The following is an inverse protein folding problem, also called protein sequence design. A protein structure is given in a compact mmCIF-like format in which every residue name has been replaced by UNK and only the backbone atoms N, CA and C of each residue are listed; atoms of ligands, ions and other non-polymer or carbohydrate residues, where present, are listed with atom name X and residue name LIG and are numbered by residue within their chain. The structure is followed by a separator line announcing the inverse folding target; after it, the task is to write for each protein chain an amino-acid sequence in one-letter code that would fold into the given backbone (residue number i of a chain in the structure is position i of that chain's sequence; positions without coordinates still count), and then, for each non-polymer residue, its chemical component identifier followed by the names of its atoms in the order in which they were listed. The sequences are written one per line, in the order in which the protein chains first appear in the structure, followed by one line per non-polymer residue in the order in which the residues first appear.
data_IF_202873765508
#
_entry.id   IF_202873765508
#
_cell.length_a   1.000
_cell.length_b   1.000
_cell.length_c   1.000
_cell.angle_alpha   90.00
_cell.angle_beta   90.00
_cell.angle_gamma   90.00
#
_symmetry.space_group_name_H-M   'P 1'
#
loop_
_entity.id
_entity.type
_entity.pdbx_description
1 polymer ?
#
# COMPACT_ATOMS: atom_id res chain seq x y z
N UNK A 1 18.24 12.36 15.59
CA UNK A 1 17.65 11.20 15.17
C UNK A 1 15.72 11.01 14.86
N UNK A 2 14.95 11.51 15.92
CA UNK A 2 13.66 12.05 15.28
C UNK A 2 13.72 12.75 14.49
N UNK A 3 14.31 14.23 14.86
CA UNK A 3 14.05 15.33 13.67
C UNK A 3 14.35 14.76 12.11
N UNK A 4 15.32 13.86 12.06
CA UNK A 4 16.09 13.84 11.06
C UNK A 4 15.12 12.75 10.42
N UNK A 5 14.59 11.47 10.76
CA UNK A 5 13.62 10.68 10.53
C UNK A 5 12.39 11.48 9.85
N UNK A 6 12.02 12.78 10.57
CA UNK A 6 10.79 13.46 10.34
C UNK A 6 10.82 14.25 8.75
N UNK A 7 12.61 14.43 8.72
CA UNK A 7 12.64 15.60 7.85
C UNK A 7 12.92 14.47 6.73
N UNK A 8 12.88 13.52 6.43
CA UNK A 8 13.25 12.70 5.63
C UNK A 8 11.50 12.45 5.48
N UNK A 9 11.37 11.79 5.93
CA UNK A 9 9.78 10.98 5.68
C UNK A 9 9.40 12.57 5.28
N UNK A 10 9.31 13.96 5.05
CA UNK A 10 8.56 15.14 4.61
C UNK A 10 9.07 15.50 3.39
N UNK A 11 10.23 14.83 3.46
CA UNK A 11 10.74 15.42 1.76
C UNK A 11 10.65 14.17 0.90
N UNK A 12 10.43 12.72 1.23
CA UNK A 12 9.75 11.77 0.30
C UNK A 12 8.38 11.99 0.33
N UNK A 13 7.40 12.50 1.59
CA UNK A 13 6.18 12.83 1.16
C UNK A 13 6.14 13.88 0.12
N UNK A 14 6.23 15.21 0.15
CA UNK A 14 6.18 15.92 -0.51
C UNK A 14 5.96 16.07 -1.59
N UNK A 15 7.52 14.84 -2.03
CA UNK A 15 8.16 14.67 -3.86
C UNK A 15 6.86 13.82 -3.95
N UNK A 16 6.79 12.91 -3.28
CA UNK A 16 5.07 11.91 -3.26
C UNK A 16 3.78 12.26 -4.41
N UNK A 17 3.74 13.33 -3.29
CA UNK A 17 2.44 14.48 -3.33
C UNK A 17 2.30 15.00 -4.81
N UNK A 18 3.56 15.69 -5.18
CA UNK A 18 3.47 16.05 -6.10
C UNK A 18 3.54 15.24 -7.60
N UNK A 19 4.19 14.10 -7.22
CA UNK A 19 3.79 12.93 -8.29
C UNK A 19 2.88 12.04 -8.20
N UNK A 20 1.94 12.01 -7.34
CA UNK A 20 0.79 11.37 -7.66
C UNK A 20 -0.38 11.91 -7.70
N UNK A 21 -0.69 13.28 -6.97
CA UNK A 21 -1.71 13.67 -6.54
C UNK A 21 -2.45 14.69 -7.92
N UNK A 22 -3.07 14.35 -8.08
CA UNK A 22 -3.89 14.74 -9.27
C UNK A 22 -4.37 16.50 -9.36
N UNK A 23 -4.63 16.83 -8.14
CA UNK A 23 -4.93 18.00 -7.79
C UNK A 23 -4.05 19.22 -7.76
N UNK A 24 -2.57 18.32 -7.36
CA UNK A 24 -1.11 19.31 -6.94
C UNK A 24 -1.12 19.80 -8.12
N UNK A 25 -1.33 18.55 -9.16
CA UNK A 25 -0.35 18.83 -10.81
C UNK A 25 -1.37 19.52 -10.89
N UNK A 26 -2.50 19.46 -11.12
CA UNK A 26 -3.56 21.08 -11.51
C UNK A 26 -3.15 22.03 -10.51
N UNK A 27 -2.54 22.58 -9.96
CA UNK A 27 -2.47 23.55 -9.47
C UNK A 27 -1.22 24.32 -9.70
N UNK A 28 -0.22 22.97 -9.88
CA UNK A 28 1.19 23.64 -10.13
C UNK A 28 1.12 23.69 -11.67
N UNK A 29 0.35 22.91 -12.92
CA UNK A 29 0.22 23.21 -14.03
C UNK A 29 -0.77 24.46 -14.57
N UNK A 30 -1.54 24.57 -13.38
CA UNK A 30 -2.56 25.87 -13.97
C UNK A 30 -2.41 27.12 -13.34
N UNK A 31 -0.86 27.16 -12.49
CA UNK A 31 -1.08 27.86 -11.47
C UNK A 31 -1.10 29.61 -11.89
N UNK A 32 -0.83 29.36 -13.18
CA UNK A 32 -1.28 31.57 -13.90
C UNK A 32 -2.76 31.92 -13.96
N UNK A 33 -3.89 31.24 -13.88
CA UNK A 33 -5.25 30.95 -13.84
C UNK A 33 -5.94 30.24 -12.71
N UNK A 34 -5.24 29.70 -11.71
CA UNK A 34 -5.69 29.10 -10.65
C UNK A 34 -6.77 30.00 -10.17
N UNK A 35 -8.33 29.11 -9.30
CA UNK A 35 -9.05 29.66 -8.94
C UNK A 35 -8.65 29.77 -7.47
N UNK A 36 -8.74 31.48 -6.45
CA UNK A 36 -8.19 31.44 -5.17
C UNK A 36 -8.53 30.08 -4.16
N UNK A 37 -9.68 29.48 -4.35
CA UNK A 37 -9.98 28.74 -3.81
C UNK A 37 -9.35 27.01 -3.48
N UNK A 38 -8.69 26.84 -5.17
CA UNK A 38 -8.18 25.82 -5.15
C UNK A 38 -6.46 26.10 -4.74
N UNK A 39 -6.00 27.46 -5.09
CA UNK A 39 -4.55 27.93 -4.14
C UNK A 39 -4.50 27.68 -3.01
N UNK A 40 -5.41 28.33 -2.18
CA UNK A 40 -5.87 28.05 -0.24
C UNK A 40 -5.68 26.55 -0.70
N UNK A 41 -6.27 25.69 -1.00
CA UNK A 41 -6.50 24.71 -0.47
C UNK A 41 -5.08 23.21 -0.67
N UNK A 42 -4.38 23.85 -2.14
CA UNK A 42 -2.29 23.36 -2.57
C UNK A 42 -1.89 24.43 -0.93
N UNK A 43 -2.12 25.25 -0.46
CA UNK A 43 -1.24 25.95 0.64
C UNK A 43 -1.65 24.93 1.90
N UNK A 44 -3.08 24.73 2.17
CA UNK A 44 -3.26 23.95 3.25
C UNK A 44 -2.85 22.20 3.30
N UNK A 45 -3.06 21.55 2.08
CA UNK A 45 -2.39 20.47 2.06
C UNK A 45 -0.36 20.29 2.36
N UNK A 46 -0.38 21.51 1.93
CA UNK A 46 1.25 21.33 1.63
C UNK A 46 1.95 22.27 3.15
N UNK A 47 1.43 22.91 3.91
CA UNK A 47 2.01 23.67 4.55
C UNK A 47 2.10 22.77 5.72
N UNK A 48 1.42 21.34 5.97
CA UNK A 48 1.72 20.15 7.08
C UNK A 48 3.21 19.90 6.74
N UNK A 49 4.13 20.26 5.75
CA UNK A 49 5.61 19.64 5.75
C UNK A 49 6.35 20.65 6.06
N UNK A 50 6.07 21.37 6.93
CA UNK A 50 7.02 22.57 7.62
C UNK A 50 7.61 23.32 6.49
N UNK A 51 8.80 23.74 7.22
CA UNK A 51 9.45 24.91 6.19
C UNK A 51 9.92 24.30 4.69
N UNK A 52 9.91 22.67 4.56
CA UNK A 52 9.78 22.02 3.04
C UNK A 52 8.40 22.38 2.36
N UNK A 53 7.11 22.11 3.22
CA UNK A 53 5.99 22.28 2.82
C UNK A 53 6.16 24.34 2.31
N UNK A 54 6.40 25.41 2.96
CA UNK A 54 6.44 26.63 3.04
C UNK A 54 7.53 27.16 1.65
N UNK A 55 8.19 26.07 1.34
CA UNK A 55 9.42 26.10 0.15
C UNK A 55 8.49 26.00 -1.17
N UNK A 56 7.92 24.75 -1.33
CA UNK A 56 7.11 24.18 -1.97
C UNK A 56 5.58 24.80 -2.71
N UNK A 57 4.98 25.81 -1.21
CA UNK A 57 4.15 26.82 -1.15
C UNK A 57 4.15 27.79 -2.69
N UNK A 58 5.65 28.28 -1.78
CA UNK A 58 6.24 29.29 -2.68
C UNK A 58 6.59 29.22 -4.18
N UNK A 59 7.32 28.27 -4.53
CA UNK A 59 7.35 27.70 -6.13
C UNK A 59 6.19 27.94 -6.03
N UNK A 60 5.60 27.23 -5.95
CA UNK A 60 3.96 26.14 -6.80
C UNK A 60 3.41 28.02 -6.54
N UNK A 61 3.21 28.77 -6.50
CA UNK A 61 2.52 30.10 -6.36
C UNK A 61 3.27 31.05 -6.73
N UNK A 62 4.52 31.14 -7.30
CA UNK A 62 5.22 32.45 -7.73
C UNK A 62 4.20 32.74 -9.26
N UNK A 63 3.76 31.35 -10.11
CA UNK A 63 3.35 31.85 -11.40
C UNK A 63 2.18 32.23 -11.31
N UNK A 64 1.17 32.66 -9.77
CA UNK A 64 -0.07 32.48 -9.76
C UNK A 64 -0.20 34.34 -9.96
N UNK A 65 -1.42 34.50 -10.63
CA UNK A 65 -1.62 36.47 -11.02
C UNK A 65 -1.50 37.06 -9.92
N UNK A 66 -1.83 36.97 -8.56
CA UNK A 66 -1.76 37.83 -7.59
C UNK A 66 -0.84 37.46 -6.15
N UNK A 67 0.21 36.32 -7.10
CA UNK A 67 1.11 36.09 -5.91
C UNK A 67 2.01 37.15 -5.44
N UNK A 68 1.92 37.48 -3.87
CA UNK A 68 2.96 38.09 -3.04
C UNK A 68 3.49 37.27 -2.14
N UNK A 69 4.59 37.32 -2.04
CA UNK A 69 5.58 36.83 -0.62
C UNK A 69 4.47 36.63 0.29
N UNK A 70 3.94 38.26 1.50
CA UNK A 70 3.23 38.33 2.23
C UNK A 70 1.92 37.92 2.10
N UNK A 71 1.06 37.91 1.03
CA UNK A 71 -0.13 36.98 1.29
C UNK A 71 -0.06 35.62 1.22
N UNK A 72 1.33 35.03 0.74
CA UNK A 72 1.51 33.53 0.69
C UNK A 72 1.69 33.13 1.95
N UNK A 73 2.79 34.27 2.76
CA UNK A 73 3.14 33.96 4.02
C UNK A 73 1.57 33.93 5.25
N UNK A 74 1.11 35.09 5.03
CA UNK A 74 -0.19 35.22 5.73
C UNK A 74 -1.15 33.12 5.38
N UNK A 75 -0.70 33.35 4.52
CA UNK A 75 -2.19 31.73 4.61
C UNK A 75 -1.89 30.90 5.00
N UNK A 76 -0.12 30.82 4.53
CA UNK A 76 0.96 29.80 5.38
C UNK A 76 0.41 29.49 6.64
N UNK A 77 0.75 31.23 7.38
CA UNK A 77 0.33 31.08 9.00
C UNK A 77 -1.34 30.59 9.11
N UNK A 78 -2.13 31.13 8.76
CA UNK A 78 -3.37 30.82 8.64
C UNK A 78 -4.08 29.16 8.36
N UNK A 79 -3.26 28.33 7.16
CA UNK A 79 -3.18 26.82 7.58
C UNK A 79 -2.11 26.59 8.96
N UNK A 80 -1.20 26.95 9.20
CA UNK A 80 -0.27 26.73 10.90
C UNK A 80 -1.45 26.12 11.91
N UNK A 81 -1.83 27.87 12.02
CA UNK A 81 -2.90 28.10 13.40
C UNK A 81 -4.39 26.93 13.23
N UNK A 82 -4.90 26.98 12.17
CA UNK A 82 -5.95 26.07 11.80
C UNK A 82 -5.19 24.50 12.38
N UNK A 83 -3.89 23.84 12.01
CA UNK A 83 -3.59 22.32 12.74
C UNK A 83 -3.24 22.86 13.88
N UNK A 84 -3.16 23.62 14.65
CA UNK A 84 -2.94 23.89 16.29
C UNK A 84 -4.28 23.85 16.72
N UNK A 85 -4.95 24.20 16.06
CA UNK A 85 -6.84 23.84 16.83
C UNK A 85 -7.19 22.37 16.54
N UNK A 86 -6.08 21.54 15.61
CA UNK A 86 -6.51 20.00 15.22
C UNK A 86 -7.36 19.73 14.21
N UNK A 87 -7.10 20.85 13.10
CA UNK A 87 -8.25 21.35 12.06
C UNK A 87 -7.11 20.62 11.11
N UNK A 88 -7.09 19.12 10.67
CA UNK A 88 -6.50 18.58 9.85
C UNK A 88 -6.13 19.76 8.09
N UNK A 89 -5.77 18.82 7.10
CA UNK A 89 -5.14 19.78 5.74
C UNK A 89 -6.61 19.45 4.89
N UNK A 90 -6.95 20.08 4.00
CA UNK A 90 -7.65 19.81 3.57
C UNK A 90 -8.25 18.40 2.84
N UNK A 91 -9.56 17.75 2.78
CA UNK A 91 -9.78 16.33 2.58
C UNK A 91 -9.92 16.40 1.04
N UNK A 92 -9.51 15.25 0.40
CA UNK A 92 -9.48 14.71 -0.75
C UNK A 92 -11.84 15.07 -1.36
N UNK A 93 -12.63 14.91 -0.08
CA UNK A 93 -13.41 14.82 -0.21
C UNK A 93 -14.15 16.80 -1.01
N UNK A 94 -13.28 17.93 0.64
CA UNK A 94 -13.67 18.65 0.38
C UNK A 94 -13.34 19.27 -1.25
N UNK A 95 -12.02 18.89 -1.66
CA UNK A 95 -11.42 19.31 -2.60
C UNK A 95 -12.40 18.94 -4.08
N UNK A 96 -13.29 17.85 -4.19
CA UNK A 96 -14.25 16.94 -4.74
C UNK A 96 -15.51 18.08 -4.92
N UNK A 97 -16.02 18.29 -3.78
CA UNK A 97 -17.20 18.67 -3.54
C UNK A 97 -17.39 19.84 -3.16
N UNK A 98 -16.44 20.29 -2.61
CA UNK A 98 -16.98 22.21 -2.62
C UNK A 98 -15.97 22.83 -3.71
N UNK A 99 -14.66 22.40 -3.68
CA UNK A 99 -14.02 22.84 -5.41
C UNK A 99 -14.44 22.40 -6.40
N UNK A 100 -15.43 21.40 -6.73
CA UNK A 100 -15.62 20.74 -8.06
C UNK A 100 -14.19 20.12 -8.81
N UNK A 101 -13.53 19.74 -7.93
CA UNK A 101 -12.32 19.18 -8.49
C UNK A 101 -12.29 17.61 -8.98
N UNK A 102 -12.53 17.13 -10.38
CA UNK A 102 -12.86 15.64 -10.31
C UNK A 102 -11.62 14.79 -9.99
N UNK A 103 -11.44 14.17 -9.34
CA UNK A 103 -9.88 13.41 -9.29
C UNK A 103 -10.10 12.09 -9.84
N UNK A 104 -9.04 11.41 -10.20
CA UNK A 104 -9.40 10.10 -11.05
C UNK A 104 -9.55 8.77 -10.34
N UNK A 105 -10.76 7.90 -11.04
CA UNK A 105 -11.38 6.57 -10.30
C UNK A 105 -10.54 6.03 -9.37
N UNK A 106 -8.47 5.99 -10.44
CA UNK A 106 -7.71 5.36 -10.06
C UNK A 106 -6.98 5.79 -8.29
N UNK A 107 -7.06 7.04 -8.35
CA UNK A 107 -6.66 8.00 -7.07
C UNK A 107 -6.20 6.67 -6.26
N UNK A 108 -4.11 6.94 -5.91
CA UNK A 108 -3.92 6.77 -4.70
C UNK A 108 -4.73 6.51 -3.19
N UNK A 109 -5.08 8.03 -2.77
CA UNK A 109 -6.03 7.86 -1.75
C UNK A 109 -6.85 7.10 -1.69
N UNK A 110 -7.57 7.32 -2.39
CA UNK A 110 -8.77 6.04 -2.62
C UNK A 110 -8.38 4.84 -2.28
N UNK A 111 -7.09 4.25 -2.80
CA UNK A 111 -7.07 2.84 -2.82
C UNK A 111 -6.14 2.63 -1.26
N UNK A 112 -5.81 3.90 -0.73
CA UNK A 112 -4.74 3.93 0.78
C UNK A 112 -5.79 4.10 1.48
N UNK A 113 -7.51 4.65 1.38
CA UNK A 113 -8.18 4.95 2.36
C UNK A 113 -7.94 6.05 3.21
N UNK A 114 -7.20 6.89 2.71
CA UNK A 114 -6.63 8.05 3.54
C UNK A 114 -7.87 9.27 3.17
N UNK A 115 -7.96 10.34 4.08
CA UNK A 115 -8.72 11.47 3.93
C UNK A 115 -8.39 12.39 2.91
N UNK A 116 -7.05 12.76 2.76
CA UNK A 116 -6.98 13.85 2.20
C UNK A 116 -5.30 13.50 1.55
N UNK A 117 -4.83 14.46 0.67
CA UNK A 117 -3.27 13.86 0.28
C UNK A 117 -2.44 14.54 0.38
N UNK A 118 -2.29 15.20 1.44
CA UNK A 118 -1.23 14.98 2.49
C UNK A 118 -1.32 13.51 3.87
N UNK A 119 -2.20 13.35 4.04
CA UNK A 119 -2.21 12.05 4.43
C UNK A 119 -2.06 10.81 3.23
N UNK A 120 -2.25 10.93 1.89
CA UNK A 120 -1.59 10.17 1.24
C UNK A 120 -0.20 10.54 0.96
N UNK A 121 0.28 11.34 0.86
CA UNK A 121 2.09 11.58 0.64
C UNK A 121 2.49 10.68 2.22
N UNK A 122 1.89 11.09 3.05
CA UNK A 122 2.68 10.73 4.01
C UNK A 122 2.82 9.01 3.89
N UNK A 123 1.62 8.33 3.78
CA UNK A 123 1.19 6.81 4.08
C UNK A 123 2.18 6.60 2.57
N UNK A 124 2.17 6.48 1.80
CA UNK A 124 3.65 6.43 0.83
C UNK A 124 4.80 6.63 0.73
N UNK A 125 5.02 8.16 1.61
CA UNK A 125 6.52 7.80 1.59
C UNK A 125 6.77 6.95 2.97
N UNK A 126 5.83 6.57 4.13
CA UNK A 126 5.98 5.46 5.07
C UNK A 126 6.22 4.42 4.42
N UNK A 127 5.84 3.81 3.55
CA UNK A 127 5.67 2.72 3.16
C UNK A 127 7.10 2.55 2.18
N UNK A 128 7.45 3.78 1.59
CA UNK A 128 8.58 3.33 1.14
C UNK A 128 9.70 3.45 1.99
N UNK A 129 9.61 3.77 3.14
CA UNK A 129 11.03 3.80 4.19
C UNK A 129 10.88 2.38 4.98
N UNK A 130 10.03 2.17 5.08
CA UNK A 130 9.32 1.08 6.67
C UNK A 130 9.20 0.14 5.63
N UNK A 131 8.14 -0.35 4.60
CA UNK A 131 7.63 -1.12 3.82
C UNK A 131 6.26 -1.28 4.09
N UNK A 132 5.19 -1.87 3.57
CA UNK A 132 3.67 -1.81 3.13
C UNK A 132 3.11 -2.50 4.51
N UNK A 133 3.92 -3.48 4.75
CA UNK A 133 2.77 -4.35 6.05
C UNK A 133 3.35 -3.11 7.27
N UNK A 134 4.07 -2.20 7.64
CA UNK A 134 3.61 -1.46 8.82
C UNK A 134 3.33 -0.39 8.93
N UNK A 135 2.62 0.31 9.50
CA UNK A 135 2.11 1.38 10.11
C UNK A 135 2.40 2.14 11.78
N UNK A 136 2.17 3.21 11.82
CA UNK A 136 2.21 3.88 13.34
C UNK A 136 0.99 4.45 13.43
N UNK A 137 0.62 4.19 14.88
CA UNK A 137 -0.07 5.14 15.04
C UNK A 137 0.36 5.69 16.54
N UNK A 138 -0.85 6.28 17.42
CA UNK A 138 -0.39 6.52 19.10
C UNK A 138 0.53 5.81 19.44
N UNK A 139 0.51 4.69 19.78
CA UNK A 139 1.19 3.61 20.54
C UNK A 139 2.36 2.61 20.27
N UNK A 140 2.23 2.90 18.99
CA UNK A 140 3.66 3.02 17.88
C UNK A 140 4.11 2.08 16.71
N UNK A 141 4.69 1.29 16.30
CA UNK A 141 5.07 0.89 15.53
C UNK A 141 4.50 -0.59 15.33
N UNK A 142 3.32 -0.85 14.03
CA UNK A 142 2.64 -2.27 14.17
C UNK A 142 2.81 -2.89 12.88
N UNK A 143 2.81 -4.03 12.84
CA UNK A 143 2.44 -5.31 11.87
C UNK A 143 0.99 -5.00 10.62
N UNK A 144 1.02 -4.65 10.21
CA UNK A 144 -0.67 -5.26 9.29
C UNK A 144 -0.54 -6.81 8.78
N UNK A 145 -0.47 -7.53 9.80
CA UNK A 145 -0.86 -9.07 9.95
C UNK A 145 -1.81 -9.73 8.87
N UNK A 146 -3.13 -8.70 8.59
CA UNK A 146 -3.57 -9.33 7.75
C UNK A 146 -3.59 -8.58 6.75
N UNK A 147 -3.20 -7.78 6.37
CA UNK A 147 -2.73 -7.48 4.69
C UNK A 147 -0.99 -8.41 4.06
N UNK A 148 -0.41 -8.92 5.15
CA UNK A 148 0.48 -9.61 4.79
C UNK A 148 -0.46 -11.18 4.51
N UNK A 149 -1.14 -11.84 5.10
CA UNK A 149 -1.83 -13.11 4.86
C UNK A 149 -2.28 -13.19 3.68
N UNK A 150 -3.31 -11.91 3.37
CA UNK A 150 -3.88 -11.54 1.92
C UNK A 150 -2.54 -11.47 0.93
N UNK A 151 -1.72 -11.17 1.03
CA UNK A 151 -0.52 -11.22 -0.24
C UNK A 151 -0.42 -12.48 -0.38
N UNK A 152 0.37 -13.04 0.78
CA UNK A 152 1.21 -14.20 0.68
C UNK A 152 -0.38 -15.70 -0.04
N UNK A 153 -1.70 -15.15 0.14
CA UNK A 153 -2.86 -16.08 -0.23
C UNK A 153 -2.88 -16.31 -1.63
N UNK A 154 -2.65 -14.19 -2.26
CA UNK A 154 -2.94 -13.81 -3.77
C UNK A 154 -1.37 -14.32 -4.49
N UNK A 155 -0.07 -14.75 -3.77
CA UNK A 155 1.14 -14.44 -4.37
C UNK A 155 1.04 -16.42 -4.59
N UNK A 156 0.79 -17.19 -3.85
CA UNK A 156 1.21 -18.57 -3.56
C UNK A 156 -0.04 -19.28 -3.20
N UNK A 157 -0.10 -20.23 -4.26
CA UNK A 157 -1.06 -21.29 -3.67
C UNK A 157 -0.91 -22.01 -3.01
N UNK A 158 -1.03 -22.08 -1.37
CA UNK A 158 -0.82 -22.77 -0.01
C UNK A 158 -2.30 -24.14 -0.46
N UNK A 159 -2.15 -24.97 0.36
CA UNK A 159 -2.81 -26.32 0.86
C UNK A 159 -2.34 -26.75 1.99
N UNK A 160 -3.43 -26.83 3.07
CA UNK A 160 -3.05 -27.46 4.38
C UNK A 160 -4.03 -28.71 4.15
N UNK A 161 -3.24 -29.85 4.78
CA UNK A 161 -4.08 -31.28 4.87
C UNK A 161 -5.02 -31.46 6.15
N UNK A 162 -5.76 -31.67 5.94
CA UNK A 162 -7.10 -31.64 7.30
C UNK A 162 -6.81 -32.30 8.49
N UNK A 163 -6.39 -33.60 7.89
CA UNK A 163 -5.82 -34.62 8.67
C UNK A 163 -4.52 -34.69 9.81
N UNK A 164 -3.36 -33.73 9.27
CA UNK A 164 -2.29 -33.75 10.18
C UNK A 164 -1.52 -32.00 9.87
N UNK A 165 -2.60 -31.07 9.75
CA UNK A 165 -2.18 -29.70 8.99
C UNK A 165 -0.77 -29.81 8.31
N UNK A 166 -0.20 -30.62 7.87
CA UNK A 166 0.90 -30.10 6.75
C UNK A 166 0.38 -29.19 5.58
N UNK A 167 1.06 -28.10 5.70
CA UNK A 167 0.77 -27.14 4.98
C UNK A 167 1.57 -27.45 3.89
N UNK A 168 1.29 -27.10 2.74
CA UNK A 168 1.94 -27.25 1.24
C UNK A 168 1.63 -26.35 0.33
N UNK A 169 2.95 -26.16 -0.30
CA UNK A 169 3.39 -25.20 -1.21
C UNK A 169 3.29 -25.59 -2.58
N UNK A 170 2.11 -24.94 -3.93
CA UNK A 170 2.65 -25.46 -4.95
C UNK A 170 4.00 -24.73 -5.96
N UNK A 171 4.81 -25.33 -6.14
CA UNK A 171 5.57 -24.72 -6.82
C UNK A 171 6.17 -25.96 -8.02
N UNK A 172 6.62 -25.80 -9.31
CA UNK A 172 6.58 -26.45 -10.46
C UNK A 172 6.10 -27.73 -10.53
N UNK A 173 4.73 -27.35 -10.56
CA UNK A 173 3.41 -28.43 -10.99
C UNK A 173 3.06 -29.31 -10.70
N UNK A 174 3.08 -29.47 -8.55
CA UNK A 174 3.25 -30.21 -7.69
C UNK A 174 3.15 -29.36 -6.42
N UNK A 175 2.34 -29.65 -5.39
CA UNK A 175 1.98 -29.43 -4.07
C UNK A 175 3.50 -30.15 -3.32
N UNK A 176 4.01 -29.41 -2.82
CA UNK A 176 5.57 -29.68 -1.71
C UNK A 176 5.36 -29.41 -0.23
N UNK A 177 5.38 -30.43 0.16
CA UNK A 177 5.83 -29.69 2.24
C UNK A 177 6.69 -29.11 2.84
N UNK A 178 6.79 -27.95 1.67
CA UNK A 178 7.95 -26.66 1.82
C UNK A 178 6.86 -25.61 2.55
N UNK A 179 5.04 -25.36 2.27
CA UNK A 179 4.61 -24.20 3.33
C UNK A 179 4.87 -23.59 4.15
N UNK A 180 5.06 -24.04 5.11
CA UNK A 180 5.47 -23.06 6.61
C UNK A 180 6.81 -22.72 6.46
N UNK A 181 8.02 -23.03 5.51
CA UNK A 181 9.13 -22.72 5.47
C UNK A 181 8.84 -21.49 4.57
N UNK A 182 8.70 -21.84 3.32
CA UNK A 182 7.89 -20.49 2.13
C UNK A 182 7.20 -19.39 3.22
N UNK A 183 6.24 -19.49 3.81
CA UNK A 183 5.59 -18.52 4.81
C UNK A 183 7.06 -17.82 5.45
N UNK A 184 7.98 -18.39 6.28
CA UNK A 184 8.60 -17.82 7.37
C UNK A 184 9.36 -17.04 6.51
N UNK A 185 10.18 -17.67 4.89
CA UNK A 185 11.47 -16.85 4.33
C UNK A 185 10.87 -15.58 3.73
N UNK A 186 9.66 -15.58 3.23
CA UNK A 186 8.51 -14.31 3.05
C UNK A 186 8.02 -13.42 4.10
N UNK A 187 7.94 -13.68 5.31
CA UNK A 187 8.08 -13.01 6.22
C UNK A 187 8.95 -12.32 6.70
N UNK A 188 10.68 -13.30 6.98
CA UNK A 188 11.45 -12.06 6.93
C UNK A 188 12.10 -11.84 6.00
N UNK A 189 11.63 -11.92 4.51
CA UNK A 189 11.74 -10.88 3.32
C UNK A 189 11.39 -9.60 3.27
N UNK A 190 10.27 -9.80 3.62
CA UNK A 190 8.98 -8.59 3.10
C UNK A 190 9.26 -7.56 4.60
N UNK A 191 9.27 -7.91 5.98
CA UNK A 191 9.19 -7.22 7.04
C UNK A 191 10.43 -7.05 7.88
N UNK A 192 11.04 -6.06 8.58
CA UNK A 192 12.25 -5.91 8.76
C UNK A 192 12.28 -6.61 10.05
N UNK A 193 13.46 -7.58 10.78
CA UNK A 193 13.26 -8.53 11.53
C UNK A 193 12.87 -7.88 13.08
N UNK A 194 13.10 -6.46 13.10
CA UNK A 194 12.82 -5.65 14.32
C UNK A 194 11.14 -5.21 14.75
N UNK A 195 10.46 -5.49 13.38
CA UNK A 195 8.72 -5.33 13.49
C UNK A 195 8.05 -6.75 13.37
N UNK A 196 8.73 -7.88 13.07
CA UNK A 196 8.12 -9.19 13.40
C UNK A 196 9.10 -10.13 14.04
N UNK A 197 8.47 -10.80 14.68
CA UNK A 197 8.49 -11.94 16.00
C UNK A 197 7.56 -13.39 15.88
N UNK A 198 8.48 -13.78 16.31
CA UNK A 198 8.24 -15.43 16.37
C UNK A 198 6.41 -15.75 16.00
N UNK A 199 6.07 -15.34 17.68
CA UNK A 199 4.37 -14.87 17.66
C UNK A 199 3.49 -14.49 16.29
N UNK A 200 4.07 -13.63 15.52
CA UNK A 200 3.54 -12.88 14.65
C UNK A 200 3.58 -14.05 13.35
N UNK A 201 4.63 -14.82 13.35
CA UNK A 201 4.86 -15.41 11.84
C UNK A 201 4.10 -16.66 12.35
N UNK A 202 3.73 -17.17 13.93
CA UNK A 202 2.99 -18.27 13.99
C UNK A 202 1.66 -18.21 13.44
N UNK A 203 0.77 -16.56 13.67
CA UNK A 203 -0.18 -16.66 13.81
C UNK A 203 -0.58 -16.24 11.88
N UNK A 204 0.47 -15.28 11.23
CA UNK A 204 0.71 -15.45 9.97
C UNK A 204 0.30 -16.98 9.25
N UNK A 205 1.62 -18.10 9.62
CA UNK A 205 0.99 -19.63 9.29
C UNK A 205 -0.30 -20.13 9.71
N UNK A 206 -0.71 -20.08 10.79
CA UNK A 206 -1.96 -20.19 11.23
C UNK A 206 -3.89 -19.74 10.55
N UNK A 207 -3.05 -18.80 10.33
CA UNK A 207 -4.18 -17.99 9.13
C UNK A 207 -4.30 -18.62 8.04
N UNK A 208 -2.88 -18.84 7.05
CA UNK A 208 -3.05 -19.66 5.70
C UNK A 208 -3.88 -20.98 5.92
N UNK A 209 -3.32 -21.46 6.93
CA UNK A 209 -3.59 -22.60 6.96
C UNK A 209 -5.31 -23.21 7.33
N UNK A 210 -5.60 -22.42 8.18
CA UNK A 210 -6.86 -22.29 8.43
C UNK A 210 -7.70 -21.92 7.26
N UNK A 211 -7.32 -21.13 5.87
CA UNK A 211 -8.14 -20.10 4.82
C UNK A 211 -7.81 -21.22 3.89
N UNK A 212 -7.13 -22.39 3.87
CA UNK A 212 -6.67 -23.16 3.12
C UNK A 212 -6.81 -24.53 2.59
N UNK A 213 -7.28 -25.70 3.80
CA UNK A 213 -7.78 -26.77 4.32
C UNK A 213 -8.64 -27.47 3.06
N UNK A 214 -7.40 -28.68 2.92
CA UNK A 214 -7.69 -29.70 1.74
C UNK A 214 -8.56 -30.97 2.66
N UNK A 215 -9.14 -32.18 1.79
CA UNK A 215 -8.92 -33.47 2.80
C UNK A 215 -7.79 -34.35 1.57
N UNK A 216 -7.00 -35.12 1.93
CA UNK A 216 -6.06 -35.80 1.78
C UNK A 216 -6.51 -36.41 0.03
N UNK A 217 -7.58 -37.28 0.69
CA UNK A 217 -7.57 -38.12 -1.20
C UNK A 217 -8.57 -37.26 -2.18
N UNK A 218 -8.15 -35.54 -1.97
CA UNK A 218 -8.36 -34.64 -3.38
C UNK A 218 -6.85 -34.83 -4.08
N UNK A 219 -5.74 -34.67 -3.35
CA UNK A 219 -5.15 -35.43 -4.02
C UNK A 219 -4.57 -36.34 -4.48
N UNK A 220 -3.91 -36.06 -6.00
CA UNK A 220 -4.13 -37.18 -7.01
C UNK A 220 -5.35 -38.13 -7.15
N UNK A 221 -6.44 -37.36 -7.21
CA UNK A 221 -8.03 -37.99 -7.65
C UNK A 221 -8.60 -37.89 -8.94
N UNK A 222 -7.67 -37.53 -9.80
CA UNK A 222 -8.02 -37.25 -11.68
C UNK A 222 -7.42 -38.49 -12.00
N UNK A 223 -8.12 -39.74 -12.12
CA UNK A 223 -7.46 -41.14 -12.68
C UNK A 223 -7.16 -40.84 -14.41
N UNK A 224 -7.72 -39.64 -14.73
CA UNK A 224 -7.56 -39.81 -16.46
C UNK A 224 -6.31 -38.66 -16.67
N UNK A 225 -5.60 -38.07 -15.47
CA UNK A 225 -4.62 -37.08 -15.96
C UNK A 225 -3.21 -37.75 -15.70
N UNK A 226 -2.20 -37.27 -15.86
CA UNK A 226 -1.00 -37.53 -15.68
C UNK A 226 -0.22 -36.44 -14.80
N UNK A 227 0.20 -36.45 -14.35
CA UNK A 227 1.05 -35.25 -14.13
C UNK A 227 2.73 -35.47 -14.34
N UNK A 228 2.97 -34.72 -15.22
CA UNK A 228 4.35 -34.98 -16.14
C UNK A 228 5.21 -33.54 -16.19
N UNK A 229 6.93 -33.65 -15.96
CA UNK A 229 7.61 -32.98 -15.59
C UNK A 229 6.99 -31.37 -16.69
N UNK A 230 6.74 -31.73 -18.05
CA UNK A 230 6.20 -30.56 -18.87
C UNK A 230 4.74 -30.18 -19.18
N UNK A 231 3.71 -30.52 -18.01
CA UNK A 231 2.21 -29.88 -18.00
C UNK A 231 1.56 -31.68 -17.45
N UNK A 232 0.22 -31.59 -17.39
CA UNK A 232 -0.57 -32.34 -16.86
C UNK A 232 -1.47 -33.05 -18.56
N UNK A 233 -0.76 -34.29 -18.79
CA UNK A 233 -1.01 -35.38 -20.00
C UNK A 233 -2.57 -35.91 -19.34
N UNK A 234 -3.96 -35.53 -20.32
CA UNK A 234 -5.46 -36.34 -19.84
C UNK A 234 -4.96 -36.94 -21.61
N UNK A 235 -5.00 -39.08 -20.77
CA UNK A 235 -5.22 -39.93 -21.50
C UNK A 235 -6.08 -40.30 -22.48
N UNK A 236 -7.25 -39.81 -22.20
CA UNK A 236 -8.68 -39.84 -23.15
C UNK A 236 -8.33 -39.33 -24.10
N UNK A 237 -7.68 -37.92 -23.97
CA UNK A 237 -7.74 -37.13 -25.32
C UNK A 237 -6.47 -36.64 -25.66
N UNK A 238 -5.76 -37.28 -24.99
CA UNK A 238 -4.27 -37.04 -25.73
C UNK A 238 -3.69 -35.67 -25.92
N UNK A 239 -4.11 -34.71 -25.01
CA UNK A 239 -3.65 -33.20 -24.58
C UNK A 239 -3.23 -33.07 -23.79
N UNK A 240 -1.85 -32.75 -23.72
CA UNK A 240 -0.99 -32.29 -22.44
C UNK A 240 -1.57 -30.32 -22.20
N UNK A 241 -2.17 -30.53 -20.88
CA UNK A 241 -2.41 -29.11 -20.57
C UNK A 241 -1.05 -28.43 -19.95
N UNK A 242 -1.42 -27.23 -20.00
CA UNK A 242 -0.02 -26.35 -18.99
C UNK A 242 -0.69 -26.63 -17.25
N UNK A 243 0.61 -26.46 -16.42
CA UNK A 243 0.32 -26.95 -14.86
C UNK A 243 -0.57 -25.90 -14.25
N UNK A 244 -1.26 -26.28 -13.37
CA UNK A 244 -2.22 -25.32 -12.82
C UNK A 244 -2.44 -25.72 -10.87
N UNK A 245 -2.22 -24.55 -10.28
CA UNK A 245 -2.37 -24.95 -8.45
C UNK A 245 -3.79 -25.31 -8.50
N UNK A 246 -4.86 -25.38 -9.32
CA UNK A 246 -6.39 -26.12 -9.19
C UNK A 246 -6.26 -27.93 -9.24
N UNK A 247 -4.92 -28.12 -9.75
CA UNK A 247 -4.50 -30.10 -9.84
C UNK A 247 -3.67 -30.23 -9.16
N UNK A 248 -4.47 -30.83 -8.01
CA UNK A 248 -3.93 -31.35 -7.02
C UNK A 248 -3.04 -32.81 -6.70
N UNK A 249 -1.69 -32.03 -7.11
CA UNK A 249 -1.36 -33.08 -6.98
C UNK A 249 0.27 -33.16 -5.91
N UNK A 250 0.66 -33.75 -5.48
CA UNK A 250 1.11 -34.01 -4.43
C UNK A 250 2.01 -35.23 -4.38
#
# INVERSE_FOLDING_TARGET
PQEEELEKLNKIAAKKLLETCAFLKHCRKDAATLLEPHWWSMVHVLAVFSDLGREKIHELSKPYLKYTEKETDQKIDEAKKAADKEIGPHTCTFIEQELGFDCPKDCPAKKLDVKSPAGMAKKLASQEIHGIYLYKDKTGWHLNLPKLVDDLLAEYSFKTMRDNEECLVYEDGVYMPLGEATIKEECEKRVPKKFIHTHDINEIIGHIERSTYVKRPKFNSEKGVLNLENGLYNIQTGKLNPHTPEFLSN
#
